data_IF_411233192234
#
_entry.id   IF_411233192234
#
_cell.length_a   1.000
_cell.length_b   1.000
_cell.length_c   1.000
_cell.angle_alpha   90.00
_cell.angle_beta   90.00
_cell.angle_gamma   90.00
#
_symmetry.space_group_name_H-M   'P 1'
#
loop_
_entity.id
_entity.type
_entity.pdbx_description
1 polymer ?
#
# COMPACT_ATOMS: atom_id res chain seq x y z
N UNK A 1 -108.23 -1.96 -12.05
CA UNK A 1 -107.93 -0.59 -11.91
C UNK A 1 -106.65 -0.72 -10.96
N UNK A 2 -106.50 -1.19 -10.20
CA UNK A 2 -105.42 -1.11 -8.42
C UNK A 2 -104.79 -1.82 -8.63
N UNK A 3 -103.80 -2.72 -9.96
CA UNK A 3 -102.91 -3.17 -9.98
C UNK A 3 -102.21 -2.02 -10.68
N UNK A 4 -102.45 -1.93 -11.67
CA UNK A 4 -101.66 -0.61 -12.23
C UNK A 4 -101.57 0.99 -11.96
N UNK A 5 -102.30 0.99 -10.76
CA UNK A 5 -101.98 2.25 -9.90
C UNK A 5 -100.93 1.93 -8.98
N UNK A 6 -100.89 0.83 -8.24
CA UNK A 6 -100.01 0.65 -7.58
C UNK A 6 -98.22 0.43 -8.45
N UNK A 7 -98.22 -0.34 -9.57
CA UNK A 7 -97.28 -0.06 -10.40
C UNK A 7 -96.92 1.08 -10.62
N UNK A 8 -97.35 2.20 -10.88
CA UNK A 8 -97.52 3.39 -11.15
C UNK A 8 -97.23 4.32 -10.46
N UNK A 9 -97.12 3.92 -8.72
CA UNK A 9 -96.31 4.42 -7.69
C UNK A 9 -95.09 4.03 -7.65
N UNK A 10 -95.10 2.64 -7.42
CA UNK A 10 -93.72 1.99 -7.33
C UNK A 10 -92.28 2.73 -8.47
N UNK A 11 -92.95 2.69 -9.80
CA UNK A 11 -92.35 2.95 -10.46
C UNK A 11 -91.84 5.07 -10.48
N UNK A 12 -93.19 6.12 -9.69
CA UNK A 12 -92.53 7.13 -9.30
C UNK A 12 -91.60 7.08 -8.17
N UNK A 13 -91.72 6.38 -7.19
CA UNK A 13 -91.10 6.34 -6.55
C UNK A 13 -89.50 5.84 -6.52
N UNK A 14 -89.37 5.00 -7.80
CA UNK A 14 -87.89 4.81 -8.21
C UNK A 14 -87.18 6.04 -8.79
N UNK A 15 -87.67 6.34 -9.87
CA UNK A 15 -87.76 7.58 -10.84
C UNK A 15 -87.56 8.38 -9.50
N UNK A 16 -87.66 8.94 -8.55
CA UNK A 16 -87.81 10.17 -7.51
C UNK A 16 -86.36 9.21 -6.83
N UNK A 17 -85.66 8.27 -6.40
CA UNK A 17 -84.52 7.85 -5.98
C UNK A 17 -83.55 8.03 -6.70
N UNK A 18 -84.37 7.66 -8.22
CA UNK A 18 -82.37 7.84 -9.00
C UNK A 18 -82.58 9.17 -9.36
N UNK A 19 -83.46 10.29 -8.97
CA UNK A 19 -83.00 11.89 -9.40
C UNK A 19 -82.27 12.12 -8.24
N UNK A 20 -82.57 11.81 -6.72
CA UNK A 20 -81.70 12.44 -5.95
C UNK A 20 -80.39 11.21 -6.14
N UNK A 21 -80.03 10.41 -6.59
CA UNK A 21 -78.95 9.93 -6.31
C UNK A 21 -78.24 10.63 -7.31
N UNK A 22 -78.92 11.19 -9.20
CA UNK A 22 -78.40 12.01 -10.06
C UNK A 22 -78.27 13.06 -9.56
N UNK A 23 -78.48 13.93 -8.39
CA UNK A 23 -78.38 15.67 -7.69
C UNK A 23 -76.58 14.96 -7.30
N UNK A 24 -76.75 14.02 -6.62
CA UNK A 24 -75.55 13.61 -5.89
C UNK A 24 -74.10 12.55 -6.26
N UNK A 25 -74.24 12.43 -7.47
CA UNK A 25 -73.48 12.03 -8.33
C UNK A 25 -72.30 13.10 -8.72
N UNK A 26 -72.58 14.35 -9.32
CA UNK A 26 -71.74 15.08 -10.15
C UNK A 26 -70.71 15.68 -8.27
N UNK A 27 -71.42 15.88 -7.43
CA UNK A 27 -70.91 16.52 -6.36
C UNK A 27 -69.57 15.35 -6.34
N UNK A 28 -69.72 14.26 -5.99
CA UNK A 28 -69.00 13.26 -5.85
C UNK A 28 -67.98 12.75 -6.73
N UNK A 29 -68.04 12.90 -7.81
CA UNK A 29 -67.17 13.05 -8.54
C UNK A 29 -66.11 14.10 -8.88
N UNK A 30 -67.11 15.44 -8.58
CA UNK A 30 -65.73 16.41 -9.26
C UNK A 30 -65.15 16.63 -7.52
N UNK A 31 -65.59 16.08 -6.59
CA UNK A 31 -65.01 15.97 -5.03
C UNK A 31 -63.62 14.57 -5.24
N UNK A 32 -63.65 13.72 -5.87
CA UNK A 32 -62.97 12.80 -6.78
C UNK A 32 -62.05 12.93 -7.26
N UNK A 33 -62.23 14.21 -8.38
CA UNK A 33 -61.17 14.36 -9.32
C UNK A 33 -60.45 15.45 -8.60
N UNK A 34 -60.99 16.15 -7.90
CA UNK A 34 -59.97 17.04 -6.99
C UNK A 34 -58.80 16.29 -6.21
N UNK A 35 -59.42 15.50 -5.24
CA UNK A 35 -58.80 14.22 -4.69
C UNK A 35 -56.97 13.58 -5.55
N UNK A 36 -57.61 13.21 -6.76
CA UNK A 36 -57.02 12.81 -7.47
C UNK A 36 -55.80 13.65 -8.06
N UNK A 37 -56.16 14.83 -8.46
CA UNK A 37 -55.21 16.03 -9.05
C UNK A 37 -54.26 16.02 -8.13
N UNK A 38 -55.07 16.28 -6.72
CA UNK A 38 -53.66 16.61 -5.43
C UNK A 38 -53.39 15.49 -5.17
N UNK A 39 -53.25 14.31 -5.09
CA UNK A 39 -52.43 13.26 -4.61
C UNK A 39 -51.27 13.00 -6.08
N UNK A 40 -51.90 13.23 -7.45
CA UNK A 40 -51.19 13.21 -8.51
C UNK A 40 -49.73 14.90 -8.05
N UNK A 41 -50.32 15.60 -7.77
CA UNK A 41 -48.99 16.45 -7.79
C UNK A 41 -48.34 16.19 -6.94
N UNK A 42 -48.92 15.46 -5.40
CA UNK A 42 -48.10 15.27 -4.06
C UNK A 42 -47.13 13.79 -4.76
N UNK A 43 -47.31 13.37 -5.40
CA UNK A 43 -46.77 12.38 -6.25
C UNK A 43 -45.65 12.68 -6.93
N UNK A 44 -45.86 13.59 -7.58
CA UNK A 44 -44.32 14.51 -8.76
C UNK A 44 -43.65 15.09 -7.38
N UNK A 45 -44.28 15.26 -6.86
CA UNK A 45 -43.19 16.40 -5.81
C UNK A 45 -42.04 15.40 -5.22
N UNK A 46 -42.95 13.79 -4.84
CA UNK A 46 -42.31 13.11 -3.94
C UNK A 46 -40.94 12.49 -5.06
N UNK A 47 -41.23 12.35 -6.13
CA UNK A 47 -40.48 11.42 -6.88
C UNK A 47 -39.60 12.07 -7.34
N UNK A 48 -40.04 13.78 -7.47
CA UNK A 48 -38.56 14.41 -7.62
C UNK A 48 -37.43 14.52 -6.10
N UNK A 49 -38.46 14.72 -5.12
CA UNK A 49 -37.31 14.91 -3.59
C UNK A 49 -36.97 13.47 -3.97
N UNK A 50 -36.82 12.09 -4.30
CA UNK A 50 -36.68 10.77 -4.57
C UNK A 50 -35.52 11.05 -5.57
N UNK A 51 -35.40 11.43 -6.40
CA UNK A 51 -34.42 11.73 -7.47
C UNK A 51 -33.01 12.58 -6.77
N UNK A 52 -33.54 13.43 -5.92
CA UNK A 52 -32.55 14.58 -5.47
C UNK A 52 -31.63 13.52 -4.64
N UNK A 53 -32.54 13.02 -3.47
CA UNK A 53 -32.12 12.02 -2.55
C UNK A 53 -31.08 11.22 -3.20
N UNK A 54 -31.64 10.35 -4.19
CA UNK A 54 -30.92 9.28 -4.70
C UNK A 54 -29.54 9.46 -5.57
N UNK A 55 -29.36 11.14 -6.14
CA UNK A 55 -28.20 12.08 -6.21
C UNK A 55 -27.28 12.07 -5.14
N UNK A 56 -27.65 12.62 -4.44
CA UNK A 56 -27.11 12.82 -3.08
C UNK A 56 -26.32 11.60 -2.59
N UNK A 57 -27.04 11.16 -2.44
CA UNK A 57 -26.82 9.16 -2.00
C UNK A 57 -25.08 8.86 -2.91
N UNK A 58 -25.70 8.96 -3.99
CA UNK A 58 -24.81 8.80 -4.94
C UNK A 58 -22.93 9.47 -4.82
N UNK A 59 -23.45 10.77 -4.84
CA UNK A 59 -22.27 11.64 -4.93
C UNK A 59 -21.38 11.16 -3.33
N UNK A 60 -22.14 11.04 -1.99
CA UNK A 60 -21.87 10.69 -0.83
C UNK A 60 -20.64 9.46 -0.70
N UNK A 61 -21.28 8.39 -1.55
CA UNK A 61 -20.97 7.24 -1.68
C UNK A 61 -19.48 7.39 -2.71
N UNK A 62 -19.26 8.00 -3.24
CA UNK A 62 -17.97 8.44 -4.31
C UNK A 62 -16.94 9.00 -3.61
N UNK A 63 -17.66 10.28 -2.68
CA UNK A 63 -16.30 11.04 -1.70
C UNK A 63 -16.14 9.85 -0.60
N UNK A 64 -16.86 8.72 0.15
CA UNK A 64 -16.72 7.98 0.97
C UNK A 64 -15.90 6.66 0.39
N UNK A 65 -15.57 6.34 -0.86
CA UNK A 65 -14.33 5.56 -1.41
C UNK A 65 -13.21 6.39 -2.12
N UNK A 66 -13.24 7.87 -2.16
CA UNK A 66 -12.08 8.51 -2.24
C UNK A 66 -11.58 8.68 -0.66
N UNK A 67 -12.14 9.19 -0.17
CA UNK A 67 -11.70 9.27 1.80
C UNK A 67 -10.96 7.70 2.05
N UNK A 68 -11.52 6.52 1.73
CA UNK A 68 -11.19 5.48 1.89
C UNK A 68 -9.66 5.24 1.33
N UNK A 69 -9.98 5.60 -0.28
CA UNK A 69 -8.16 5.53 -0.59
C UNK A 69 -7.39 6.11 -0.39
N UNK A 70 -7.36 7.47 0.03
CA UNK A 70 -6.74 8.55 0.42
C UNK A 70 -5.86 7.99 1.70
N UNK A 71 -7.00 7.68 2.95
CA UNK A 71 -6.51 6.86 4.20
C UNK A 71 -5.29 5.79 3.88
N UNK A 72 -5.79 4.82 3.37
CA UNK A 72 -5.00 4.03 3.25
C UNK A 72 -3.50 4.24 2.37
N UNK A 73 -3.85 5.34 1.28
CA UNK A 73 -2.43 5.70 1.41
C UNK A 73 -1.47 6.43 2.19
N UNK A 74 -2.39 6.79 3.30
CA UNK A 74 -1.66 8.11 4.62
C UNK A 74 -0.89 6.61 5.73
N UNK A 75 -2.07 5.50 5.66
CA UNK A 75 -1.45 4.12 6.11
C UNK A 75 -0.23 4.03 5.88
N UNK A 76 -0.04 3.54 4.38
CA UNK A 76 0.97 3.38 4.20
C UNK A 76 2.23 3.98 4.42
N UNK A 77 2.67 4.99 4.07
CA UNK A 77 3.31 6.49 3.92
C UNK A 77 3.71 6.05 5.74
N UNK A 78 2.63 6.25 6.52
CA UNK A 78 3.37 6.32 8.10
C UNK A 78 4.04 5.23 8.79
N UNK A 79 3.26 3.74 7.95
CA UNK A 79 4.44 3.15 7.89
C UNK A 79 5.86 2.66 7.82
N UNK A 80 5.85 3.36 6.79
CA UNK A 80 7.39 3.83 5.87
C UNK A 80 8.48 4.52 6.87
N UNK A 81 7.45 5.97 7.19
CA UNK A 81 8.03 6.69 8.13
C UNK A 81 8.59 5.93 9.62
N UNK A 82 7.71 5.37 9.82
CA UNK A 82 7.26 4.54 11.20
C UNK A 82 9.14 3.40 11.14
N UNK A 83 9.09 2.99 10.10
CA UNK A 83 10.29 2.01 9.89
C UNK A 83 11.12 3.05 9.59
N UNK A 84 11.47 4.01 9.20
CA UNK A 84 12.62 5.00 8.62
C UNK A 84 13.08 5.10 10.12
N UNK A 85 12.02 5.79 10.58
CA UNK A 85 12.66 6.16 12.47
C UNK A 85 13.28 5.09 13.32
N UNK A 86 12.57 4.16 12.62
CA UNK A 86 13.64 3.06 13.75
C UNK A 86 14.57 2.03 13.26
N UNK A 87 14.82 2.17 11.91
CA UNK A 87 16.33 2.07 11.58
C UNK A 87 17.47 3.44 11.65
N UNK A 88 16.84 4.65 11.59
CA UNK A 88 17.92 5.89 12.03
C UNK A 88 18.00 5.81 13.60
N UNK A 89 16.87 5.20 14.92
CA UNK A 89 17.15 5.01 15.91
C UNK A 89 18.38 4.00 16.07
N UNK A 90 18.25 3.01 15.31
CA UNK A 90 18.91 1.18 15.52
C UNK A 90 20.34 2.22 14.80
N UNK A 91 20.51 2.67 14.02
CA UNK A 91 21.87 3.69 13.29
C UNK A 91 22.50 4.00 14.46
N UNK A 92 21.44 5.03 15.38
CA UNK A 92 22.31 5.85 16.74
C UNK A 92 23.21 5.16 17.26
N UNK A 93 22.41 3.99 17.59
CA UNK A 93 23.28 3.41 18.73
C UNK A 93 24.43 2.42 18.28
N UNK A 94 23.91 1.44 17.21
CA UNK A 94 25.43 0.95 16.15
C UNK A 94 26.25 1.34 15.56
N UNK A 95 25.91 2.42 15.14
CA UNK A 95 26.37 2.97 13.76
C UNK A 95 25.87 2.73 12.46
N UNK A 96 25.74 1.51 12.29
CA UNK A 96 24.78 0.69 10.84
C UNK A 96 23.07 0.07 11.48
N UNK A 97 22.56 0.22 10.25
CA UNK A 97 21.44 -0.41 10.15
C UNK A 97 21.64 -1.88 9.70
N UNK A 98 20.50 -2.60 9.43
CA UNK A 98 20.58 -3.88 8.08
C UNK A 98 20.55 -3.48 7.04
N UNK A 99 21.44 -4.12 6.07
CA UNK A 99 21.51 -3.96 4.60
C UNK A 99 20.75 -4.83 4.03
N UNK A 100 19.44 -5.36 4.40
CA UNK A 100 17.90 -5.57 4.16
C UNK A 100 17.08 -5.19 4.68
N UNK A 101 15.86 -5.58 3.92
CA UNK A 101 14.72 -5.01 4.40
C UNK A 101 13.88 -5.97 5.47
N UNK A 102 14.98 -7.53 4.92
CA UNK A 102 14.04 -8.87 6.18
C UNK A 102 15.39 -9.39 7.05
N UNK A 103 14.63 -9.91 8.11
CA UNK A 103 15.78 -10.07 9.45
C UNK A 103 17.30 -10.83 8.67
N UNK A 104 17.95 -10.95 9.57
CA UNK A 104 19.08 -10.90 9.31
C UNK A 104 19.58 -12.46 9.69
N UNK A 105 20.10 -13.23 8.86
CA UNK A 105 20.28 -14.84 9.02
C UNK A 105 21.80 -14.44 8.72
N UNK A 106 22.90 -14.58 9.21
CA UNK A 106 23.92 -15.23 8.53
C UNK A 106 24.81 -16.56 8.84
N UNK A 107 25.03 -16.86 7.51
CA UNK A 107 25.26 -18.09 6.94
C UNK A 107 26.62 -18.16 6.87
N UNK A 108 27.49 -17.28 6.91
CA UNK A 108 28.94 -17.25 7.67
C UNK A 108 29.66 -15.97 7.80
N UNK A 109 29.70 -16.48 8.91
CA UNK A 109 30.57 -15.20 9.62
C UNK A 109 32.15 -14.95 9.05
N UNK A 110 32.74 -13.30 9.70
CA UNK A 110 33.64 -12.72 9.67
C UNK A 110 35.16 -13.58 10.15
N UNK A 111 35.94 -14.05 10.17
CA UNK A 111 37.65 -13.86 10.12
C UNK A 111 37.30 -15.52 9.50
N UNK A 112 38.29 -16.45 10.27
CA UNK A 112 38.75 -17.77 9.69
C UNK A 112 37.64 -18.39 9.57
N UNK A 113 37.69 -19.40 8.43
CA UNK A 113 36.89 -20.31 7.94
C UNK A 113 37.20 -21.66 7.42
N UNK A 114 36.92 -23.12 6.97
CA UNK A 114 37.29 -23.51 5.89
C UNK A 114 36.83 -22.47 4.63
N UNK A 115 38.12 -23.01 3.28
CA UNK A 115 37.39 -22.59 2.30
C UNK A 115 36.22 -23.32 1.57
N UNK A 116 34.92 -22.43 1.51
CA UNK A 116 33.71 -23.10 1.12
C UNK A 116 33.74 -24.03 -0.18
N UNK A 117 34.58 -23.33 -1.49
CA UNK A 117 34.58 -23.87 -2.62
C UNK A 117 35.87 -23.68 -3.30
N UNK A 118 37.13 -24.05 -2.70
CA UNK A 118 38.34 -24.16 -2.96
C UNK A 118 38.90 -22.79 -3.46
N UNK A 119 38.48 -21.61 -3.88
CA UNK A 119 38.77 -20.20 -4.29
C UNK A 119 38.86 -19.25 -3.47
N UNK A 120 37.89 -19.47 -2.47
CA UNK A 120 37.58 -18.20 -1.67
C UNK A 120 38.30 -18.15 -0.61
N UNK A 121 39.41 -18.87 -0.64
CA UNK A 121 40.37 -18.88 0.99
C UNK A 121 39.60 -19.03 2.34
N UNK A 122 40.63 -18.94 3.20
CA UNK A 122 39.96 -19.10 4.65
C UNK A 122 40.36 -18.08 5.59
N UNK A 123 40.19 -16.86 4.81
CA UNK A 123 39.95 -15.82 5.63
C UNK A 123 38.58 -15.19 4.76
N UNK A 124 37.72 -14.67 5.67
CA UNK A 124 36.64 -13.97 5.50
C UNK A 124 35.78 -12.20 5.63
N UNK A 125 36.50 -11.30 5.11
CA UNK A 125 36.47 -9.94 5.39
C UNK A 125 34.95 -9.27 5.37
N UNK A 126 34.06 -10.22 5.86
CA UNK A 126 32.78 -9.80 6.46
C UNK A 126 31.71 -11.24 6.14
N UNK A 127 30.40 -10.85 6.42
CA UNK A 127 29.74 -11.44 6.68
C UNK A 127 28.24 -12.26 5.74
N UNK A 128 28.24 -13.15 4.96
CA UNK A 128 27.82 -13.54 4.31
C UNK A 128 26.36 -13.83 4.77
N UNK A 129 25.27 -12.80 4.07
CA UNK A 129 23.73 -13.07 4.29
C UNK A 129 22.97 -13.27 3.10
N UNK A 130 22.32 -14.56 3.52
CA UNK A 130 21.58 -15.54 2.11
C UNK A 130 20.53 -14.53 1.87
N UNK A 131 19.77 -14.49 0.43
CA UNK A 131 18.73 -14.16 0.37
C UNK A 131 18.23 -14.40 -0.99
N UNK A 132 17.12 -13.86 -1.38
CA UNK A 132 16.56 -14.25 -2.68
C UNK A 132 17.01 -13.20 -3.78
N UNK A 133 17.72 -13.74 -5.52
CA UNK A 133 18.01 -13.12 -6.12
C UNK A 133 17.17 -11.77 -6.31
N UNK A 134 17.45 -10.81 -7.36
CA UNK A 134 16.85 -9.33 -6.91
C UNK A 134 16.42 -8.68 -5.58
N UNK A 135 16.38 -9.50 -4.58
CA UNK A 135 16.34 -8.24 -3.25
C UNK A 135 17.51 -6.91 -3.35
N UNK A 136 16.36 -6.83 -2.74
CA UNK A 136 16.69 -4.87 -2.43
C UNK A 136 17.94 -5.64 -1.46
N UNK A 137 19.17 -4.36 -2.03
CA UNK A 137 20.29 -4.21 -0.90
C UNK A 137 20.34 -2.99 -0.38
N UNK A 138 20.13 -2.73 1.26
CA UNK A 138 20.20 -0.66 1.03
C UNK A 138 21.37 -0.42 1.68
N UNK A 139 21.48 1.01 1.74
CA UNK A 139 22.68 1.11 2.38
C UNK A 139 22.38 1.60 3.89
N UNK A 140 23.68 0.34 4.38
CA UNK A 140 23.42 0.61 5.96
C UNK A 140 23.81 1.56 6.82
N UNK A 141 24.44 2.75 6.36
CA UNK A 141 24.34 3.95 6.99
C UNK A 141 24.47 5.19 6.09
N UNK A 142 24.05 6.20 5.83
CA UNK A 142 24.30 7.43 4.93
C UNK A 142 25.49 7.44 4.98
N UNK A 143 25.98 7.89 3.46
CA UNK A 143 27.39 8.11 3.24
C UNK A 143 27.62 8.89 1.60
N UNK A 144 28.62 8.99 1.55
CA UNK A 144 28.81 8.57 -0.33
C UNK A 144 29.57 7.27 -0.82
N UNK A 145 29.27 6.92 -2.18
CA UNK A 145 29.42 5.56 -2.73
C UNK A 145 31.07 6.20 -3.18
N UNK A 146 31.84 5.69 -2.97
CA UNK A 146 32.99 6.20 -3.45
C UNK A 146 33.74 4.90 -4.32
N UNK A 147 33.43 3.66 -4.62
CA UNK A 147 33.51 2.62 -5.75
C UNK A 147 32.48 2.35 -6.28
N UNK A 148 32.08 2.01 -7.37
CA UNK A 148 31.37 0.86 -7.99
C UNK A 148 32.35 0.04 -8.90
N UNK A 149 31.94 -1.36 -8.47
CA UNK A 149 32.89 -1.84 -10.08
C UNK A 149 32.42 -3.45 -10.23
N UNK A 150 32.92 -4.48 -11.10
CA UNK A 150 33.19 -5.47 -11.28
C UNK A 150 34.45 -5.95 -10.65
N UNK A 151 34.74 -7.53 -10.08
CA UNK A 151 35.41 -8.06 -9.71
C UNK A 151 36.23 -9.15 -10.00
N UNK A 152 36.71 -10.49 -10.37
CA UNK A 152 36.80 -11.91 -10.71
C UNK A 152 35.76 -12.48 -9.45
N UNK A 153 37.07 -12.22 -8.24
CA UNK A 153 35.78 -12.89 -6.98
C UNK A 153 35.15 -11.97 -6.29
N UNK A 154 34.69 -10.13 -5.92
CA UNK A 154 33.75 -9.71 -5.65
C UNK A 154 32.12 -9.72 -6.18
N UNK A 155 32.41 -10.08 -7.73
CA UNK A 155 31.36 -9.83 -8.58
C UNK A 155 31.47 -8.40 -8.60
N UNK A 156 29.84 -7.86 -9.07
CA UNK A 156 29.27 -6.16 -8.95
C UNK A 156 29.62 -5.95 -7.69
N UNK A 157 30.15 -4.94 -7.31
CA UNK A 157 30.46 -4.33 -5.76
C UNK A 157 29.99 -2.99 -5.88
N UNK A 158 29.90 -2.21 -4.36
CA UNK A 158 29.31 -0.98 -3.90
C UNK A 158 30.57 -0.86 -2.92
N UNK A 159 30.86 0.57 -2.52
CA UNK A 159 31.74 1.01 -1.83
C UNK A 159 31.17 1.81 -1.27
N UNK A 160 30.56 2.69 -0.01
CA UNK A 160 30.09 3.70 0.82
C UNK A 160 30.88 4.00 1.75
N UNK A 161 31.55 5.11 1.94
CA UNK A 161 32.22 5.88 2.89
C UNK A 161 31.28 6.59 3.50
N UNK A 162 31.23 6.61 4.90
CA UNK A 162 30.58 6.98 6.32
C UNK A 162 31.21 8.24 7.12
N UNK A 163 30.28 8.84 7.63
CA UNK A 163 30.80 9.96 8.31
C UNK A 163 31.47 9.55 9.80
N UNK A 164 31.48 8.14 9.92
CA UNK A 164 32.08 7.59 11.07
C UNK A 164 33.70 6.92 10.81
N UNK A 165 33.27 7.19 9.55
CA UNK A 165 35.47 7.08 9.23
C UNK A 165 35.29 5.07 8.68
N UNK A 166 34.17 4.87 8.81
CA UNK A 166 33.79 3.21 7.80
C UNK A 166 33.52 3.43 6.63
N UNK A 167 34.06 2.40 5.63
CA UNK A 167 33.43 2.38 4.37
C UNK A 167 32.44 0.92 4.86
N UNK A 168 32.00 0.55 3.93
CA UNK A 168 30.37 -0.55 3.73
C UNK A 168 31.02 -1.19 2.34
N UNK A 169 31.13 -2.44 2.25
CA UNK A 169 30.77 -3.45 1.18
C UNK A 169 30.01 -3.81 0.98
N UNK A 170 29.95 -4.08 -0.40
CA UNK A 170 28.29 -4.77 -0.37
C UNK A 170 28.53 -5.53 -1.99
N UNK A 171 28.82 -6.57 -2.03
CA UNK A 171 29.42 -7.55 -2.59
C UNK A 171 28.24 -8.49 -3.65
N UNK A 172 28.81 -9.15 -4.45
CA UNK A 172 27.87 -10.34 -5.27
C UNK A 172 26.90 -9.94 -6.09
N UNK A 173 26.54 -8.73 -6.13
CA UNK A 173 25.16 -7.56 -6.92
C UNK A 173 25.03 -8.41 -8.20
N UNK A 174 23.59 -8.58 -8.43
CA UNK A 174 22.89 -8.75 -9.68
C UNK A 174 22.98 -7.47 -10.40
N UNK A 175 22.70 -6.42 -9.77
CA UNK A 175 22.66 -4.75 -10.42
C UNK A 175 23.16 -4.17 -9.25
N UNK A 176 23.74 -3.10 -9.96
CA UNK A 176 23.95 -1.87 -8.99
C UNK A 176 23.32 -0.62 -9.55
N UNK A 177 22.64 -0.03 -8.88
CA UNK A 177 22.06 1.25 -8.55
C UNK A 177 22.18 2.69 -8.87
N UNK A 178 23.42 2.51 -8.21
CA UNK A 178 23.89 3.76 -7.81
C UNK A 178 25.68 3.97 -8.60
N UNK A 179 26.16 5.16 -8.47
CA UNK A 179 27.69 5.24 -9.21
C UNK A 179 28.29 5.77 -8.36
N UNK A 180 29.64 5.74 -8.48
CA UNK A 180 30.60 6.73 -7.79
C UNK A 180 30.39 8.04 -7.82
N UNK A 181 30.63 8.64 -6.79
CA UNK A 181 30.14 10.08 -6.15
C UNK A 181 28.39 10.23 -5.44
N UNK A 182 27.34 9.30 -5.98
CA UNK A 182 26.41 9.88 -5.42
C UNK A 182 26.63 9.56 -3.88
N UNK A 183 25.59 10.39 -3.41
CA UNK A 183 24.88 11.03 -1.61
C UNK A 183 24.03 9.49 -1.30
N UNK A 184 24.32 8.74 -0.59
CA UNK A 184 23.09 7.70 -0.45
C UNK A 184 22.39 7.81 1.01
N UNK A 185 21.10 7.95 1.36
CA UNK A 185 20.72 7.98 2.38
C UNK A 185 20.66 6.45 3.38
N UNK A 186 20.75 5.93 4.64
CA UNK A 186 20.48 5.30 5.41
C UNK A 186 19.18 4.66 5.14
N UNK A 187 19.26 3.25 4.65
CA UNK A 187 17.75 2.34 4.05
C UNK A 187 17.89 2.84 2.57
N UNK A 188 18.62 3.58 1.92
CA UNK A 188 18.68 4.33 0.78
C UNK A 188 18.75 2.75 -0.10
N UNK A 189 17.46 2.04 -1.34
CA UNK A 189 18.49 0.78 -2.42
C UNK A 189 18.96 1.13 -3.17
N UNK A 190 20.57 0.51 -2.89
CA UNK A 190 21.47 0.91 -4.06
C UNK A 190 21.86 -0.06 -4.72
N UNK A 191 21.49 -1.33 -4.37
CA UNK A 191 21.75 -2.80 -5.53
C UNK A 191 20.86 -3.66 -5.55
N UNK A 192 20.90 -4.90 -6.02
CA UNK A 192 20.29 -5.94 -6.07
C UNK A 192 20.61 -7.51 -6.21
N UNK A 193 20.58 -8.20 -4.98
CA UNK A 193 21.07 -9.16 -4.51
C UNK A 193 21.20 -9.85 -5.75
N UNK A 194 22.95 -10.59 -5.94
CA UNK A 194 22.83 -11.98 -6.54
C UNK A 194 23.77 -12.90 -6.51
N UNK A 195 24.52 -13.64 -7.15
CA UNK A 195 25.65 -14.36 -7.04
C UNK A 195 27.04 -14.14 -8.15
N UNK A 196 27.16 -13.03 -8.48
CA UNK A 196 27.99 -12.58 -9.36
C UNK A 196 29.64 -12.47 -8.92
N UNK A 197 30.54 -13.30 -9.21
CA UNK A 197 31.76 -12.99 -9.05
C UNK A 197 32.02 -14.45 -8.15
N UNK A 198 33.00 -14.71 -7.19
CA UNK A 198 33.33 -16.54 -6.35
C UNK A 198 31.99 -16.18 -5.24
N UNK A 199 31.13 -16.70 -5.78
CA UNK A 199 29.53 -16.83 -4.80
C UNK A 199 29.84 -18.45 -4.61
N UNK A 200 28.57 -19.09 -4.08
CA UNK A 200 27.91 -20.41 -3.61
C UNK A 200 26.96 -19.94 -3.91
N UNK A 201 26.45 -19.33 -4.11
CA UNK A 201 24.46 -19.13 -3.86
C UNK A 201 24.49 -17.70 -3.95
N UNK A 202 22.71 -17.51 -4.07
CA UNK A 202 22.43 -16.09 -3.63
C UNK A 202 22.57 -15.27 -2.40
N UNK A 203 23.62 -14.56 -2.13
CA UNK A 203 23.58 -13.99 -0.68
C UNK A 203 24.39 -12.64 -0.91
N UNK A 204 24.22 -11.56 -0.01
CA UNK A 204 25.44 -10.59 -0.10
C UNK A 204 25.96 -10.48 1.04
N UNK A 205 27.35 -10.32 0.48
CA UNK A 205 28.17 -10.41 1.16
C UNK A 205 28.60 -8.69 1.60
N UNK A 206 28.72 -8.60 3.32
CA UNK A 206 28.51 -7.31 3.62
C UNK A 206 29.68 -7.45 4.17
N UNK A 207 30.48 -6.34 4.09
CA UNK A 207 31.76 -6.13 4.77
C UNK A 207 31.61 -4.46 5.27
N UNK A 208 32.51 -4.36 6.53
CA UNK A 208 33.29 -3.06 7.21
C UNK A 208 34.95 -2.78 7.21
N UNK A 209 34.93 -1.66 6.73
CA UNK A 209 36.47 -1.77 6.59
C UNK A 209 36.64 -0.06 7.22
N UNK A 210 37.91 0.35 7.40
CA UNK A 210 38.50 1.30 7.77
C UNK A 210 38.94 2.24 6.54
N UNK A 211 39.65 1.33 5.71
CA UNK A 211 39.91 1.85 4.40
C UNK A 211 38.96 1.15 3.08
N UNK A 212 39.27 2.19 2.21
CA UNK A 212 38.32 1.82 0.82
C UNK A 212 39.47 0.68 -0.25
N UNK A 213 40.39 0.07 0.14
CA UNK A 213 41.23 -0.63 -0.59
C UNK A 213 41.31 -2.13 0.14
N UNK A 214 40.29 -2.48 0.25
CA UNK A 214 40.04 -3.97 0.76
C UNK A 214 41.22 -4.68 1.89
N UNK A 215 41.21 -3.71 2.99
CA UNK A 215 42.16 -3.96 3.66
C UNK A 215 41.47 -3.20 4.93
N UNK A 216 41.75 -3.52 6.34
CA UNK A 216 41.68 -3.16 7.57
C UNK A 216 39.82 -3.67 8.05
N UNK A 217 39.40 -4.85 7.38
CA UNK A 217 38.40 -5.20 7.84
C UNK A 217 38.11 -5.54 9.32
N UNK A 218 36.62 -5.27 9.88
CA UNK A 218 36.23 -5.44 11.14
C UNK A 218 34.79 -6.16 11.05
N UNK A 219 34.80 -7.21 11.70
CA UNK A 219 33.66 -7.68 12.28
C UNK A 219 32.27 -6.80 12.11
N UNK A 220 31.55 -7.56 10.87
CA UNK A 220 30.15 -6.09 11.07
C UNK A 220 29.06 -6.96 11.76
N UNK A 221 29.36 -8.18 12.59
CA UNK A 221 28.20 -8.42 13.56
C UNK A 221 27.66 -7.59 14.67
N UNK A 222 29.06 -7.02 14.94
CA UNK A 222 28.73 -6.10 16.53
C UNK A 222 28.20 -5.13 15.96
N UNK A 223 28.62 -4.31 14.65
CA UNK A 223 27.92 -2.98 14.29
C UNK A 223 26.56 -2.98 13.83
N UNK A 224 25.78 -4.32 13.47
CA UNK A 224 24.80 -4.66 13.15
C UNK A 224 24.23 -5.24 14.52
N UNK A 225 24.65 -5.68 15.39
CA UNK A 225 23.64 -6.16 16.29
C UNK A 225 23.55 -7.97 16.31
N UNK A 226 24.48 -8.55 15.89
CA UNK A 226 23.94 -9.53 15.63
C UNK A 226 24.87 -10.51 16.45
N UNK A 227 25.75 -9.78 17.32
CA UNK A 227 26.45 -10.44 18.23
C UNK A 227 26.28 -9.35 19.68
#
# INVERSE_FOLDING_TARGET
MKKKTNQLIDLKDKIRFLDEKAEKYPKIIEDLESKVTYYQEKRVTCESQQAILIAKVKDLSAQSNKLQADLKVLQQKKVEEDKKKAKEAEAKVTGFASPLETRLVVSSGFGGRPDPNGKSGTQHDGIDLPGSLNQNILAARAGQVVTTGSHPSAGNYIIVKHDNGFYSYYLHLNQILVKSGDNVALGQVIGKMGTTGNSTGVHLHFGLAKTPNWQGFVDPAYALRLK
#
